data_IF_656703122199
#
_entry.id   IF_656703122199
#
_cell.length_a   1.000
_cell.length_b   1.000
_cell.length_c   1.000
_cell.angle_alpha   90.00
_cell.angle_beta   90.00
_cell.angle_gamma   90.00
#
_symmetry.space_group_name_H-M   'P 1'
#
loop_
_entity.id
_entity.type
_entity.pdbx_description
1 polymer ?
#
# COMPACT_ATOMS: atom_id res chain seq x y z
N UNK A 1 13.34 -18.88 -8.86
CA UNK A 1 11.95 -18.76 -9.42
C UNK A 1 11.39 -17.73 -9.69
N UNK A 2 12.23 -17.93 -10.98
CA UNK A 2 11.97 -16.11 -11.90
C UNK A 2 10.49 -16.82 -12.66
N UNK A 3 9.31 -16.16 -12.27
CA UNK A 3 8.59 -15.81 -13.15
C UNK A 3 8.42 -14.13 -13.35
N UNK A 4 9.45 -13.52 -14.40
CA UNK A 4 9.33 -12.59 -15.23
C UNK A 4 8.49 -13.15 -16.34
N UNK A 5 7.18 -12.23 -16.59
CA UNK A 5 6.32 -12.08 -17.48
C UNK A 5 7.17 -11.74 -19.07
N UNK A 6 7.38 -12.37 -19.76
CA UNK A 6 7.95 -12.44 -21.26
C UNK A 6 6.26 -11.63 -21.63
N UNK A 7 6.62 -10.33 -21.35
CA UNK A 7 5.29 -9.89 -21.83
C UNK A 7 5.37 -8.77 -22.96
N UNK A 8 4.49 -8.88 -24.12
CA UNK A 8 4.75 -8.09 -25.17
C UNK A 8 4.99 -6.77 -24.68
N UNK A 9 6.01 -5.36 -25.29
CA UNK A 9 6.05 -4.37 -25.36
C UNK A 9 4.47 -3.70 -24.70
N UNK A 10 3.50 -4.46 -24.92
CA UNK A 10 2.11 -3.32 -24.76
C UNK A 10 1.67 -3.87 -23.41
N UNK A 11 2.15 -5.14 -23.09
CA UNK A 11 1.78 -5.71 -21.84
C UNK A 11 2.84 -4.96 -20.96
N UNK A 12 4.12 -4.45 -21.01
CA UNK A 12 4.97 -3.98 -19.52
C UNK A 12 4.14 -2.62 -19.85
N UNK A 13 4.19 -1.95 -21.03
CA UNK A 13 3.45 -0.22 -20.80
C UNK A 13 2.25 -0.36 -19.78
N UNK A 14 1.27 -1.34 -20.26
CA UNK A 14 0.31 -1.28 -19.13
C UNK A 14 0.64 -1.27 -17.82
N UNK A 15 1.33 -2.28 -17.38
CA UNK A 15 2.01 -2.57 -16.10
C UNK A 15 2.34 -0.94 -15.93
N UNK A 16 3.49 -0.70 -16.29
CA UNK A 16 3.44 1.22 -16.17
C UNK A 16 2.88 2.10 -15.47
N UNK A 17 2.15 1.88 -16.56
CA UNK A 17 0.64 3.19 -16.59
C UNK A 17 -0.09 2.56 -15.25
N UNK A 18 -0.41 1.37 -15.10
CA UNK A 18 -1.05 1.11 -13.47
C UNK A 18 -0.70 1.45 -12.55
N UNK A 19 0.98 0.70 -12.75
CA UNK A 19 2.27 1.03 -11.17
C UNK A 19 1.96 2.87 -11.02
N UNK A 20 1.90 3.59 -12.37
CA UNK A 20 2.16 5.31 -12.07
C UNK A 20 0.97 5.43 -11.65
N UNK A 21 -0.51 5.05 -12.09
CA UNK A 21 -1.85 5.54 -11.47
C UNK A 21 -1.81 5.14 -10.36
N UNK A 22 -1.19 3.98 -10.09
CA UNK A 22 -2.12 3.48 -8.23
C UNK A 22 -0.32 4.47 -7.70
N UNK A 23 0.48 4.92 -7.79
CA UNK A 23 1.34 5.58 -7.32
C UNK A 23 0.89 6.87 -7.08
N UNK A 24 0.07 7.76 -7.56
CA UNK A 24 -0.57 8.94 -8.19
C UNK A 24 -2.00 8.65 -6.48
N UNK A 25 -2.45 7.67 -6.62
CA UNK A 25 -3.55 7.21 -5.34
C UNK A 25 -2.94 7.29 -4.35
N UNK A 26 -2.15 6.34 -3.87
CA UNK A 26 -1.26 6.76 -2.73
C UNK A 26 -0.62 7.65 -2.61
N UNK A 27 -0.20 8.51 -3.52
CA UNK A 27 -0.14 9.63 -3.10
C UNK A 27 -0.94 10.91 -1.97
N UNK A 28 -2.40 10.33 -2.25
CA UNK A 28 -2.98 11.08 -2.01
C UNK A 28 -3.65 10.78 -0.41
N UNK A 29 -3.41 9.12 -0.30
CA UNK A 29 -3.06 8.78 1.18
C UNK A 29 -2.21 8.99 1.77
N UNK A 30 -1.10 9.40 1.42
CA UNK A 30 0.02 10.00 2.22
C UNK A 30 -0.18 11.74 2.40
N UNK A 31 -0.57 12.21 1.59
CA UNK A 31 -1.13 13.74 1.82
C UNK A 31 -2.00 13.54 3.23
N UNK A 32 -3.21 12.82 3.03
CA UNK A 32 -3.90 12.78 3.86
C UNK A 32 -3.90 12.06 5.44
N UNK A 33 -3.17 11.23 5.82
CA UNK A 33 -2.17 10.58 6.61
C UNK A 33 -1.28 11.48 7.20
N UNK A 34 -0.51 12.01 6.42
CA UNK A 34 0.74 13.03 7.12
C UNK A 34 -0.24 14.52 7.92
N UNK A 35 -1.61 15.09 7.11
CA UNK A 35 -2.29 15.96 7.28
C UNK A 35 -3.13 15.87 8.78
N UNK A 36 -3.84 14.42 8.72
CA UNK A 36 -5.02 13.98 9.47
C UNK A 36 -4.51 12.51 10.71
N UNK A 37 -3.67 12.42 10.01
CA UNK A 37 -3.44 11.34 10.87
C UNK A 37 -2.94 11.00 12.47
N UNK A 38 -2.92 9.54 13.18
CA UNK A 38 -2.08 8.67 12.32
C UNK A 38 -2.82 7.23 12.11
N UNK A 39 -4.18 7.27 11.87
CA UNK A 39 -5.17 6.82 10.80
C UNK A 39 -6.15 7.61 10.19
N UNK A 40 -6.99 6.86 9.30
CA UNK A 40 -7.48 7.41 7.99
C UNK A 40 -8.26 8.22 8.74
N UNK A 41 -8.89 8.20 10.20
CA UNK A 41 -10.12 8.93 10.77
C UNK A 41 -9.49 9.55 11.75
N UNK A 42 -8.32 10.00 11.57
CA UNK A 42 -7.76 10.86 12.69
C UNK A 42 -6.98 9.70 13.83
N UNK A 43 -6.97 10.05 15.23
CA UNK A 43 -6.42 9.59 16.30
C UNK A 43 -6.96 8.49 16.34
N UNK A 44 -7.82 7.40 16.32
CA UNK A 44 -7.88 6.15 16.50
C UNK A 44 -8.03 5.54 15.51
N UNK A 45 -7.82 4.22 15.89
CA UNK A 45 -8.47 3.45 14.45
C UNK A 45 -9.82 3.03 14.77
N UNK A 46 -10.52 2.69 13.31
CA UNK A 46 -11.65 2.63 13.10
C UNK A 46 -11.86 1.77 11.98
N UNK A 47 -13.24 1.04 11.58
CA UNK A 47 -12.92 0.24 10.59
C UNK A 47 -12.91 0.64 9.18
N UNK A 48 -12.89 2.26 9.16
CA UNK A 48 -12.10 2.58 7.64
C UNK A 48 -10.69 2.40 7.77
N UNK A 49 -10.03 1.98 8.59
CA UNK A 49 -8.49 1.52 8.32
C UNK A 49 -8.49 0.02 8.38
N UNK A 50 -9.48 -1.20 8.48
CA UNK A 50 -9.45 -2.23 7.60
C UNK A 50 -9.25 -2.72 6.30
N UNK A 51 -10.27 -1.71 5.89
CA UNK A 51 -10.01 -1.96 4.10
C UNK A 51 -8.45 -0.98 3.35
N UNK A 52 -8.56 0.31 4.16
CA UNK A 52 -6.75 0.80 3.75
C UNK A 52 -5.80 0.03 3.77
N UNK A 53 -5.77 -0.47 5.12
CA UNK A 53 -4.52 -1.29 5.78
C UNK A 53 -4.22 -2.35 4.82
N UNK A 54 -5.41 -3.22 4.02
CA UNK A 54 -5.55 -4.45 2.75
C UNK A 54 -4.56 -3.66 1.86
N UNK A 55 -5.14 -2.59 1.01
CA UNK A 55 -4.84 -1.58 0.25
C UNK A 55 -3.15 -1.45 0.07
N UNK A 56 -2.62 -0.86 1.52
CA UNK A 56 -1.44 -0.61 2.06
C UNK A 56 -0.41 -2.09 1.82
N UNK A 57 -1.13 -2.70 2.54
CA UNK A 57 -0.01 -4.62 2.18
C UNK A 57 0.02 -4.75 1.14
N UNK A 58 -0.82 -4.70 -0.09
CA UNK A 58 -0.86 -4.75 -1.23
C UNK A 58 0.26 -3.91 -2.03
N UNK A 59 -0.13 -2.95 -1.30
CA UNK A 59 0.98 -1.61 -2.25
C UNK A 59 2.49 -2.00 -1.78
N UNK A 60 2.63 -2.81 -0.07
CA UNK A 60 4.03 -3.20 -0.39
C UNK A 60 4.56 -4.28 -0.13
N UNK A 61 3.86 -4.94 -0.74
CA UNK A 61 3.95 -6.50 -1.34
C UNK A 61 4.18 -7.13 -2.64
N UNK A 62 3.38 -6.11 -3.43
CA UNK A 62 3.57 -6.19 -4.99
C UNK A 62 5.55 -5.75 -5.45
N UNK A 63 5.90 -5.99 -6.40
CA UNK A 63 7.45 -6.02 -6.44
C UNK A 63 7.41 -4.71 -7.46
N UNK A 64 7.50 -3.46 -8.02
CA UNK A 64 7.85 -2.85 -8.50
C UNK A 64 8.81 -1.17 -7.71
N UNK A 65 9.38 -0.77 -8.77
CA UNK A 65 9.56 1.16 -7.70
C UNK A 65 8.62 1.75 -7.57
N UNK A 66 8.77 1.94 -6.21
CA UNK A 66 7.91 2.79 -5.53
C UNK A 66 8.10 4.59 -5.08
N UNK A 67 7.76 5.27 -4.79
CA UNK A 67 7.80 6.44 -4.22
C UNK A 67 8.42 6.16 -2.82
N UNK A 68 9.21 7.42 -2.02
CA UNK A 68 8.86 7.17 -0.46
C UNK A 68 7.95 8.02 -0.19
N UNK A 69 6.89 6.91 0.87
CA UNK A 69 5.94 7.48 1.34
C UNK A 69 6.02 7.22 2.57
N UNK A 70 6.44 8.22 3.42
CA UNK A 70 6.82 8.43 5.34
C UNK A 70 5.34 8.24 6.02
N UNK A 71 4.42 8.66 5.52
CA UNK A 71 3.05 8.41 6.46
C UNK A 71 2.10 6.99 5.92
N UNK A 72 2.19 6.56 5.08
CA UNK A 72 1.54 5.62 4.81
C UNK A 72 2.90 4.74 5.19
N UNK A 73 4.78 4.39 5.07
CA UNK A 73 5.12 3.18 5.88
C UNK A 73 4.83 3.42 7.13
N UNK A 74 4.95 4.56 7.83
CA UNK A 74 4.14 4.93 9.42
C UNK A 74 3.23 4.33 9.89
N UNK A 75 1.92 4.36 8.95
CA UNK A 75 0.93 3.84 9.29
C UNK A 75 0.84 2.20 8.69
N UNK A 76 1.59 2.04 7.99
CA UNK A 76 1.63 0.21 7.53
C UNK A 76 2.55 -0.05 8.96
N UNK A 77 3.69 0.27 9.80
CA UNK A 77 4.12 -0.10 10.95
C UNK A 77 3.34 -0.26 11.90
N UNK A 78 2.12 0.66 12.17
CA UNK A 78 1.00 1.26 13.51
C UNK A 78 0.55 0.11 13.39
N UNK A 79 -0.32 -0.03 12.15
CA UNK A 79 -1.05 -1.22 11.94
C UNK A 79 -0.72 -2.59 12.19
N UNK A 80 0.91 -2.75 12.20
CA UNK A 80 1.04 -3.74 12.33
C UNK A 80 1.41 -4.20 14.31
N UNK A 81 1.10 -3.05 14.76
CA UNK A 81 1.17 -3.27 15.94
C UNK A 81 -0.14 -4.55 16.45
N UNK A 82 -0.74 -4.54 15.65
CA UNK A 82 -2.63 -5.19 15.92
C UNK A 82 -2.07 -6.62 15.62
N UNK A 83 -2.36 -7.43 16.15
CA UNK A 83 -2.16 -9.07 16.21
C UNK A 83 -2.66 -9.58 14.80
N UNK A 84 -4.03 -9.11 14.95
CA UNK A 84 -4.83 -9.45 13.80
C UNK A 84 -4.35 -9.01 12.32
N UNK A 85 -3.88 -7.95 12.37
CA UNK A 85 -3.21 -7.04 10.95
C UNK A 85 -2.08 -8.26 10.11
N UNK A 86 -1.29 -8.24 11.81
CA UNK A 86 -0.10 -9.39 11.10
C UNK A 86 -0.54 -10.85 10.47
N UNK A 87 -1.76 -10.85 11.34
CA UNK A 87 -2.40 -12.52 10.52
C UNK A 87 -2.59 -12.17 9.04
N UNK A 88 -3.50 -11.13 9.03
CA UNK A 88 -4.43 -11.14 7.41
C UNK A 88 -3.90 -10.04 6.81
N UNK A 89 -3.13 -9.07 7.15
CA UNK A 89 -2.41 -8.10 6.35
C UNK A 89 -1.17 -8.40 5.99
N UNK A 90 -0.58 -8.27 6.93
CA UNK A 90 0.74 -7.87 7.09
C UNK A 90 1.49 -9.08 7.04
N UNK A 91 0.83 -10.03 6.60
CA UNK A 91 1.87 -11.44 5.96
C UNK A 91 2.30 -12.45 5.79
N UNK A 92 2.99 -11.69 4.65
CA UNK A 92 3.74 -11.50 3.19
C UNK A 92 2.54 -12.45 2.09
N UNK A 93 1.63 -11.93 2.09
CA UNK A 93 0.68 -12.04 0.82
C UNK A 93 -0.02 -10.82 0.43
N UNK A 94 -0.24 -10.76 -1.34
CA UNK A 94 -1.06 -9.47 -1.38
C UNK A 94 -2.61 -9.18 -1.35
#
# INVERSE_FOLDING_TARGET
MDLIVAGSKDGLVMVEAGAKEWAGQMGVLEAHLAANGPYVMGKDFTIGDIPVGLVVNRWFSIPFQKPEFKAVSGYYDRLAQRQPYRAHGRNGTP
#
